data_IF_360245351671
#
_entry.id   IF_360245351671
#
_cell.length_a   1.000
_cell.length_b   1.000
_cell.length_c   1.000
_cell.angle_alpha   90.00
_cell.angle_beta   90.00
_cell.angle_gamma   90.00
#
_symmetry.space_group_name_H-M   'P 1'
#
loop_
_entity.id
_entity.type
_entity.pdbx_description
1 polymer ?
#
# COMPACT_ATOMS: atom_id res chain seq x y z
N UNK A 1 10.75 -53.06 -59.71
CA UNK A 1 10.18 -54.00 -58.65
C UNK A 1 10.04 -53.38 -57.77
N UNK A 2 8.92 -53.48 -56.75
CA UNK A 2 8.29 -52.18 -55.33
C UNK A 2 7.30 -51.15 -56.14
N UNK A 3 6.00 -51.88 -55.78
CA UNK A 3 4.78 -50.96 -55.64
C UNK A 3 4.38 -49.78 -54.35
N UNK A 4 4.19 -49.10 -54.41
CA UNK A 4 4.03 -48.41 -53.11
C UNK A 4 2.77 -49.22 -52.40
N UNK A 5 3.23 -48.95 -51.22
CA UNK A 5 1.28 -49.39 -50.30
C UNK A 5 1.06 -48.59 -49.83
N UNK A 6 -0.25 -48.39 -50.17
CA UNK A 6 -1.63 -47.75 -49.64
C UNK A 6 -1.70 -47.97 -48.36
N UNK A 7 -1.76 -46.90 -47.26
CA UNK A 7 -2.23 -46.65 -46.01
C UNK A 7 -3.03 -45.96 -46.03
N UNK A 8 -4.29 -46.89 -45.40
CA UNK A 8 -5.94 -46.37 -45.43
C UNK A 8 -6.07 -45.13 -44.07
N UNK A 9 -6.36 -43.85 -44.23
CA UNK A 9 -6.80 -43.05 -43.52
C UNK A 9 -7.72 -43.55 -42.59
N UNK A 10 -7.52 -43.26 -41.42
CA UNK A 10 -8.51 -43.74 -40.04
C UNK A 10 -9.49 -42.35 -39.93
N UNK A 11 -10.68 -41.85 -39.88
CA UNK A 11 -11.52 -40.88 -39.79
C UNK A 11 -11.41 -40.20 -38.22
N UNK A 12 -11.39 -38.90 -38.45
CA UNK A 12 -11.35 -38.19 -37.18
C UNK A 12 -12.21 -38.36 -36.71
N UNK A 13 -11.98 -38.72 -35.15
CA UNK A 13 -12.99 -38.37 -34.34
C UNK A 13 -13.16 -37.06 -33.41
N UNK A 14 -14.02 -36.34 -33.61
CA UNK A 14 -14.61 -34.92 -32.79
C UNK A 14 -14.31 -34.63 -31.76
N UNK A 15 -13.56 -33.56 -30.95
CA UNK A 15 -13.49 -33.63 -29.58
C UNK A 15 -14.98 -33.63 -29.13
N UNK A 16 -15.10 -34.25 -27.40
CA UNK A 16 -16.16 -33.04 -27.01
C UNK A 16 -16.00 -31.94 -26.67
N UNK A 17 -16.96 -31.06 -26.86
CA UNK A 17 -16.72 -29.39 -25.82
C UNK A 17 -17.18 -29.94 -24.93
N UNK A 18 -16.62 -29.46 -23.70
CA UNK A 18 -16.84 -29.29 -22.30
C UNK A 18 -16.49 -27.65 -22.12
N UNK A 19 -17.53 -27.34 -21.40
CA UNK A 19 -17.55 -25.72 -21.10
C UNK A 19 -16.33 -24.86 -20.40
N UNK A 20 -16.18 -23.97 -20.69
CA UNK A 20 -15.28 -22.68 -20.05
C UNK A 20 -16.54 -22.78 -18.83
N UNK A 21 -16.25 -22.28 -17.24
CA UNK A 21 -16.71 -22.26 -16.18
C UNK A 21 -16.07 -20.77 -16.00
N UNK A 22 -16.66 -19.71 -16.36
CA UNK A 22 -16.04 -18.42 -16.14
C UNK A 22 -16.46 -18.56 -14.12
N UNK A 23 -15.94 -18.36 -13.43
CA UNK A 23 -16.13 -18.57 -12.43
C UNK A 23 -15.52 -16.43 -11.68
N UNK A 24 -16.72 -15.95 -12.48
CA UNK A 24 -16.81 -14.36 -12.12
C UNK A 24 -16.67 -14.52 -10.36
N UNK A 25 -15.48 -13.91 -9.94
CA UNK A 25 -15.19 -13.69 -8.25
C UNK A 25 -15.84 -11.94 -8.11
N UNK A 26 -17.44 -12.21 -8.00
CA UNK A 26 -17.62 -10.82 -7.55
C UNK A 26 -17.42 -10.56 -5.99
N UNK A 27 -16.60 -9.27 -6.16
CA UNK A 27 -15.97 -9.02 -5.34
C UNK A 27 -17.08 -8.64 -4.40
N UNK A 28 -17.16 -9.27 -2.69
CA UNK A 28 -18.00 -9.39 -1.73
C UNK A 28 -17.12 -7.51 -1.10
N UNK A 29 -18.12 -6.80 -1.44
CA UNK A 29 -17.64 -5.79 -0.71
C UNK A 29 -17.76 -6.11 0.63
N UNK A 30 -16.81 -6.02 1.87
CA UNK A 30 -17.17 -6.13 3.23
C UNK A 30 -16.76 -4.60 3.92
N UNK A 31 -18.57 -4.17 4.64
CA UNK A 31 -17.50 -2.73 5.35
C UNK A 31 -17.19 -3.73 6.32
N UNK A 32 -15.92 -3.26 6.89
CA UNK A 32 -15.55 -3.25 8.48
C UNK A 32 -14.25 -1.93 8.68
N UNK A 33 -15.65 -0.95 9.07
CA UNK A 33 -15.37 0.24 9.96
C UNK A 33 -14.41 -0.02 11.11
N UNK A 34 -12.94 -0.94 11.13
CA UNK A 34 -12.04 -1.37 11.58
C UNK A 34 -11.50 -0.27 12.53
N UNK A 35 -12.19 0.08 13.91
CA UNK A 35 -12.26 0.89 15.41
C UNK A 35 -11.10 -0.33 15.85
N UNK A 36 -10.09 -0.31 15.81
CA UNK A 36 -9.13 -1.12 16.40
C UNK A 36 -9.30 -0.85 17.78
N UNK A 37 -9.69 -1.79 18.42
CA UNK A 37 -9.98 -1.24 19.91
C UNK A 37 -8.64 -1.11 21.06
N UNK A 38 -9.46 -0.22 21.69
CA UNK A 38 -8.48 0.82 22.76
C UNK A 38 -7.70 -0.17 23.45
N UNK A 39 -6.21 -0.70 23.05
CA UNK A 39 -5.40 -1.08 24.33
C UNK A 39 -5.07 0.17 25.30
N UNK A 40 -4.94 -0.21 26.54
CA UNK A 40 -5.17 0.72 27.37
C UNK A 40 -3.73 1.15 28.00
N UNK A 41 -2.90 1.28 26.77
CA UNK A 41 -1.58 1.87 27.03
C UNK A 41 -1.71 2.36 25.60
N UNK A 42 -1.52 2.75 24.74
CA UNK A 42 -1.98 3.68 23.45
C UNK A 42 -1.83 4.83 24.00
N UNK A 43 -1.17 5.34 22.99
CA UNK A 43 -1.22 7.13 22.50
C UNK A 43 -2.17 7.58 22.68
N UNK A 44 -3.34 8.69 23.37
CA UNK A 44 -4.32 9.27 23.35
C UNK A 44 -4.71 9.47 21.80
N UNK A 45 -5.24 9.22 21.28
CA UNK A 45 -5.71 8.97 20.23
C UNK A 45 -6.40 10.53 19.52
N UNK A 46 -7.05 11.38 20.53
CA UNK A 46 -7.47 12.73 20.61
C UNK A 46 -6.57 13.42 20.98
N UNK A 47 -5.09 13.83 22.08
CA UNK A 47 -3.82 13.65 21.81
C UNK A 47 -3.47 14.20 20.19
N UNK A 48 -2.87 12.85 19.84
CA UNK A 48 -2.54 13.05 18.00
C UNK A 48 -3.12 13.44 17.42
N UNK A 49 -4.51 13.81 17.41
CA UNK A 49 -5.65 14.72 16.66
C UNK A 49 -5.51 16.00 16.79
N UNK A 50 -5.15 16.46 18.12
CA UNK A 50 -4.82 17.62 18.60
C UNK A 50 -3.37 18.37 18.19
N UNK A 51 -2.42 17.69 18.23
CA UNK A 51 -1.43 17.65 17.14
C UNK A 51 -1.29 17.93 16.29
N UNK A 52 -1.81 17.04 15.22
CA UNK A 52 -1.82 17.36 13.88
C UNK A 52 -2.76 18.29 13.88
N UNK A 53 -4.03 18.82 14.10
CA UNK A 53 -4.77 20.26 13.97
C UNK A 53 -4.06 21.03 14.47
N UNK A 54 -3.31 21.11 15.34
CA UNK A 54 -2.08 22.52 15.72
C UNK A 54 -1.19 22.59 14.65
N UNK A 55 -0.48 21.28 14.20
CA UNK A 55 0.30 21.91 12.76
C UNK A 55 0.01 22.12 11.61
N UNK A 56 -1.82 22.12 11.70
CA UNK A 56 -2.08 22.22 9.86
C UNK A 56 -2.42 24.01 10.40
N UNK A 57 -3.40 24.54 11.41
CA UNK A 57 -3.32 25.49 11.55
C UNK A 57 -2.53 26.46 11.28
N UNK A 58 -1.32 26.04 12.14
CA UNK A 58 -0.01 26.91 11.91
C UNK A 58 0.60 27.06 10.72
N UNK A 59 0.53 25.77 9.76
CA UNK A 59 0.69 25.94 8.73
C UNK A 59 0.04 26.81 7.49
N UNK A 60 -1.12 26.64 8.04
CA UNK A 60 -2.18 27.49 7.17
C UNK A 60 -2.10 29.30 7.70
N UNK A 61 -1.12 29.76 8.66
CA UNK A 61 -0.87 30.59 8.88
C UNK A 61 0.73 31.15 8.47
N UNK A 62 0.74 30.35 7.77
CA UNK A 62 2.34 30.96 7.36
C UNK A 62 3.37 30.44 7.97
N UNK A 63 3.44 29.85 9.85
CA UNK A 63 4.40 29.31 10.47
C UNK A 63 5.25 28.56 9.96
N UNK A 64 6.42 28.00 10.32
CA UNK A 64 6.95 26.99 9.41
C UNK A 64 8.07 26.44 10.73
N UNK A 65 8.22 27.51 11.80
CA UNK A 65 9.15 26.60 13.09
C UNK A 65 7.67 26.24 14.20
N UNK A 66 7.41 25.05 13.98
CA UNK A 66 6.32 24.55 15.01
C UNK A 66 6.55 23.64 15.59
N UNK A 67 8.23 22.91 15.79
CA UNK A 67 8.60 21.73 15.90
C UNK A 67 10.48 21.84 15.92
N UNK A 68 10.85 21.84 16.97
CA UNK A 68 12.19 21.66 16.80
C UNK A 68 12.65 20.66 15.73
N UNK A 69 13.67 20.50 15.29
CA UNK A 69 14.40 19.49 14.36
C UNK A 69 14.14 18.44 15.07
N UNK A 70 14.48 18.27 15.92
CA UNK A 70 14.80 16.69 16.93
C UNK A 70 13.20 16.39 17.11
N UNK A 71 12.34 17.24 17.65
CA UNK A 71 11.08 16.73 17.38
C UNK A 71 10.21 16.35 16.58
N UNK A 72 10.55 16.75 15.69
CA UNK A 72 10.14 16.72 14.31
C UNK A 72 10.42 15.11 13.56
N UNK A 73 12.08 15.22 13.76
CA UNK A 73 12.32 13.84 13.31
C UNK A 73 12.07 12.44 13.91
N UNK A 74 11.69 12.56 15.63
CA UNK A 74 11.37 11.76 16.33
C UNK A 74 9.93 11.37 16.01
N UNK A 75 9.18 12.35 15.83
CA UNK A 75 7.78 11.83 15.71
C UNK A 75 7.95 11.61 14.12
N UNK A 76 8.04 11.61 13.05
CA UNK A 76 8.25 11.17 11.77
C UNK A 76 8.67 9.43 12.16
N UNK A 77 9.68 9.36 12.95
CA UNK A 77 10.42 8.14 12.79
C UNK A 77 9.49 6.99 13.91
N UNK A 78 8.70 7.78 14.45
CA UNK A 78 7.68 7.19 15.14
C UNK A 78 6.47 6.45 14.09
N UNK A 79 5.88 7.75 13.48
CA UNK A 79 4.75 7.10 12.79
C UNK A 79 5.42 5.92 11.34
N UNK A 80 6.28 6.64 11.15
CA UNK A 80 6.65 5.69 9.90
C UNK A 80 6.68 4.20 10.47
N UNK A 81 7.30 3.85 11.53
CA UNK A 81 7.57 2.64 12.43
C UNK A 81 5.89 2.20 12.81
N UNK A 82 5.13 2.98 13.49
CA UNK A 82 3.57 2.78 13.66
C UNK A 82 3.00 2.51 12.39
N UNK A 83 3.12 2.64 11.26
CA UNK A 83 2.71 2.56 9.81
C UNK A 83 3.09 1.10 9.27
N UNK A 84 4.43 1.19 9.50
CA UNK A 84 5.10 -0.28 9.30
C UNK A 84 4.42 -1.40 9.45
N UNK A 85 4.63 -1.40 10.97
CA UNK A 85 3.97 -2.70 11.62
C UNK A 85 2.61 -2.77 11.92
N UNK A 86 1.78 -1.59 11.12
CA UNK A 86 0.34 -1.99 10.83
C UNK A 86 0.20 -2.85 9.63
N UNK A 87 0.82 -2.62 8.63
CA UNK A 87 1.04 -3.24 7.48
C UNK A 87 1.44 -4.60 7.75
N UNK A 88 2.52 -4.67 8.53
CA UNK A 88 3.26 -5.92 8.62
C UNK A 88 2.35 -7.28 9.54
N UNK A 89 1.55 -6.17 9.90
CA UNK A 89 0.04 -7.42 10.65
C UNK A 89 -0.68 -7.52 9.78
N UNK A 90 -0.81 -6.80 8.30
CA UNK A 90 -1.46 -7.26 7.85
C UNK A 90 -3.01 -6.10 7.27
N UNK A 91 -2.73 -4.91 8.11
CA UNK A 91 -4.24 -3.74 7.75
C UNK A 91 -4.24 -3.15 7.08
N UNK A 92 -4.71 -3.13 5.84
CA UNK A 92 -5.30 -2.32 4.46
C UNK A 92 -5.11 -1.32 4.90
N UNK A 93 -4.73 0.20 5.56
CA UNK A 93 -4.57 1.05 6.18
C UNK A 93 -4.06 1.93 5.10
N UNK A 94 -4.42 3.12 4.41
CA UNK A 94 -3.16 4.19 3.85
C UNK A 94 -2.71 5.45 4.54
N UNK A 95 -1.65 5.51 4.64
CA UNK A 95 -1.05 6.86 5.47
C UNK A 95 -1.30 7.53 5.75
N UNK A 96 -1.94 7.99 4.61
CA UNK A 96 -2.94 9.50 4.20
C UNK A 96 -4.55 9.06 4.32
N UNK A 97 -5.56 10.15 4.71
CA UNK A 97 -6.43 10.35 3.97
C UNK A 97 -7.02 9.94 2.65
N UNK A 98 -7.92 9.38 1.82
CA UNK A 98 -8.12 9.70 0.29
C UNK A 98 -8.34 11.45 0.36
N UNK A 99 -9.14 12.16 1.00
CA UNK A 99 -9.13 13.25 0.65
C UNK A 99 -9.14 13.98 1.91
N UNK A 100 -8.27 15.40 1.55
CA UNK A 100 -7.42 16.81 2.24
C UNK A 100 -6.80 16.17 3.35
N UNK A 101 -6.00 15.14 3.16
CA UNK A 101 -4.65 15.01 3.44
C UNK A 101 -3.30 16.14 2.78
N UNK A 102 -2.36 15.62 3.08
CA UNK A 102 -0.95 16.05 1.77
C UNK A 102 -1.17 16.41 0.45
N UNK A 103 -0.90 17.14 -0.15
CA UNK A 103 -0.88 17.28 -1.50
C UNK A 103 0.21 16.54 -2.46
N UNK A 104 0.25 16.09 -3.37
CA UNK A 104 1.22 15.54 -4.04
C UNK A 104 2.31 15.68 -3.99
N UNK A 105 2.61 17.36 -3.77
CA UNK A 105 4.16 17.46 -3.72
C UNK A 105 4.84 17.37 -2.56
N UNK A 106 3.52 17.72 -1.07
CA UNK A 106 4.14 17.04 0.04
C UNK A 106 4.73 16.07 0.25
N UNK A 107 3.66 15.10 -0.28
CA UNK A 107 3.84 13.62 -0.20
C UNK A 107 5.06 13.28 -1.17
N UNK A 108 5.60 14.24 -2.59
CA UNK A 108 6.94 13.70 -3.00
C UNK A 108 7.95 14.38 -2.25
N UNK A 109 7.65 15.57 -1.40
CA UNK A 109 9.23 16.13 -1.06
C UNK A 109 9.26 14.99 0.32
N UNK A 110 8.87 15.14 1.22
CA UNK A 110 8.32 13.67 2.45
C UNK A 110 9.06 12.31 2.13
N UNK A 111 8.77 11.95 0.86
CA UNK A 111 8.90 10.46 0.84
C UNK A 111 10.38 10.56 -0.04
N UNK A 112 11.15 11.64 -0.44
CA UNK A 112 12.69 11.78 -1.13
C UNK A 112 13.15 11.77 0.13
N UNK A 113 13.06 13.20 1.31
CA UNK A 113 13.68 13.16 2.36
C UNK A 113 13.97 12.13 3.35
N UNK A 114 12.10 11.14 3.20
CA UNK A 114 12.95 9.59 4.12
C UNK A 114 13.54 8.72 3.83
N UNK A 115 13.54 8.68 2.27
CA UNK A 115 14.56 7.76 1.29
C UNK A 115 16.02 8.29 1.60
N UNK A 116 16.30 9.43 1.63
CA UNK A 116 17.38 10.09 2.09
C UNK A 116 18.08 9.70 3.45
N UNK A 117 17.26 10.20 4.01
CA UNK A 117 17.36 9.76 5.65
C UNK A 117 17.97 8.15 5.62
N UNK A 118 17.27 7.13 5.17
CA UNK A 118 17.69 6.19 5.03
C UNK A 118 18.15 5.37 4.14
N UNK A 119 19.00 6.32 3.53
CA UNK A 119 20.09 6.13 2.69
C UNK A 119 19.80 5.12 1.63
N UNK A 120 18.60 5.45 1.42
CA UNK A 120 17.88 4.51 -0.26
C UNK A 120 17.75 5.43 -1.39
N UNK A 121 17.67 4.92 -2.01
CA UNK A 121 17.73 5.26 -3.79
C UNK A 121 16.30 4.98 -3.98
N UNK A 122 14.85 5.63 -4.81
CA UNK A 122 14.13 5.70 -5.51
C UNK A 122 13.66 4.37 -6.25
N UNK A 123 15.14 3.93 -7.10
CA UNK A 123 14.59 2.13 -7.75
C UNK A 123 14.77 0.83 -6.59
N UNK A 124 16.01 1.52 -5.49
CA UNK A 124 15.72 0.17 -4.50
C UNK A 124 14.31 -0.04 -3.90
N UNK A 125 13.73 1.40 -3.44
CA UNK A 125 12.36 1.04 -3.24
C UNK A 125 10.98 0.48 -4.12
N UNK A 126 11.62 0.64 -5.32
CA UNK A 126 10.69 0.03 -6.02
C UNK A 126 10.98 -1.60 -6.22
N UNK A 127 12.80 -2.05 -6.55
CA UNK A 127 12.89 -3.50 -6.47
C UNK A 127 12.49 -4.13 -5.25
N UNK A 128 12.26 -2.98 -4.21
CA UNK A 128 11.86 -4.20 -2.72
C UNK A 128 10.46 -4.13 -3.00
N UNK A 129 9.47 -3.25 -3.64
CA UNK A 129 8.41 -3.61 -3.95
C UNK A 129 7.83 -4.39 -4.77
N UNK A 130 8.71 -4.51 -5.99
CA UNK A 130 8.23 -5.80 -6.37
C UNK A 130 8.82 -7.32 -5.76
N UNK A 131 9.98 -7.48 -5.02
CA UNK A 131 9.99 -8.45 -4.51
C UNK A 131 8.90 -8.90 -3.21
N UNK A 132 8.37 -8.23 -2.51
CA UNK A 132 7.20 -8.24 -1.53
C UNK A 132 5.81 -8.63 -1.89
N UNK A 133 5.41 -7.54 -3.23
CA UNK A 133 3.94 -8.44 -3.73
C UNK A 133 3.26 -7.05 -3.10
N UNK A 134 3.72 -6.09 -2.63
CA UNK A 134 3.47 -5.13 -2.31
C UNK A 134 3.38 -3.33 -3.07
#
# INVERSE_FOLDING_TARGET
MSSPKSVKALPRARPPAHATVKQGHRAAKLPSDSTIGAGNGGIDSNAAQRLAAGMERALASGRRDLLSTAALQALMAAVCKTYAAQIEAGDEVLPLPQRGGATATEVMVTASGLLKAANLAVFELGMWQSWTGR
#
